data_IF_262246621965
#
_entry.id   IF_262246621965
#
_cell.length_a   1.000
_cell.length_b   1.000
_cell.length_c   1.000
_cell.angle_alpha   90.00
_cell.angle_beta   90.00
_cell.angle_gamma   90.00
#
_symmetry.space_group_name_H-M   'P 1'
#
loop_
_entity.id
_entity.type
_entity.pdbx_description
1 polymer ?
#
# COMPACT_ATOMS: atom_id res chain seq x y z
N UNK A 1 -10.15 -5.05 -22.87
CA UNK A 1 -9.49 -3.92 -22.73
C UNK A 1 -10.26 -2.93 -24.34
N UNK A 2 -10.35 -1.75 -24.17
CA UNK A 2 -11.00 -0.86 -24.94
C UNK A 2 -10.20 -0.67 -26.69
N UNK A 3 -11.28 -0.74 -27.54
CA UNK A 3 -10.71 -0.91 -29.02
C UNK A 3 -11.12 0.64 -29.95
N UNK A 4 -10.58 0.65 -30.62
CA UNK A 4 -10.90 1.71 -31.58
C UNK A 4 -11.17 3.23 -30.94
N UNK A 5 -12.44 3.44 -31.11
CA UNK A 5 -13.40 4.41 -30.76
C UNK A 5 -12.92 5.04 -29.08
N UNK A 6 -13.45 3.71 -28.69
CA UNK A 6 -13.08 3.19 -26.99
C UNK A 6 -12.14 3.97 -26.63
N UNK A 7 -10.53 3.79 -27.14
CA UNK A 7 -9.83 4.56 -26.67
C UNK A 7 -9.57 5.90 -26.68
N UNK A 8 -9.98 6.33 -27.87
CA UNK A 8 -10.16 7.89 -28.28
C UNK A 8 -11.07 8.42 -26.98
N UNK A 9 -11.99 7.97 -26.83
CA UNK A 9 -13.16 8.00 -26.14
C UNK A 9 -12.69 8.23 -24.62
N UNK A 10 -11.86 7.34 -23.96
CA UNK A 10 -10.99 7.03 -22.54
C UNK A 10 -10.63 8.02 -22.61
N UNK A 11 -9.37 8.36 -23.71
CA UNK A 11 -8.78 9.70 -23.60
C UNK A 11 -8.86 11.35 -23.37
N UNK A 12 -10.35 11.17 -24.33
CA UNK A 12 -11.47 12.50 -24.08
C UNK A 12 -11.69 12.88 -23.18
N UNK A 13 -12.49 11.90 -22.09
CA UNK A 13 -12.83 11.71 -21.00
C UNK A 13 -12.09 11.50 -19.83
N UNK A 14 -10.85 11.29 -19.99
CA UNK A 14 -9.56 11.31 -18.77
C UNK A 14 -10.04 9.95 -18.04
N UNK A 15 -10.64 9.16 -18.86
CA UNK A 15 -10.32 7.57 -18.21
C UNK A 15 -9.36 6.96 -18.12
N UNK A 16 -8.95 6.90 -16.63
CA UNK A 16 -7.57 6.17 -16.21
C UNK A 16 -7.77 4.67 -15.89
N UNK A 17 -8.69 4.82 -15.25
CA UNK A 17 -8.82 3.52 -14.13
C UNK A 17 -10.13 2.97 -15.25
N UNK A 18 -10.34 1.68 -14.90
CA UNK A 18 -11.39 0.39 -15.55
C UNK A 18 -12.14 0.14 -14.30
N UNK A 19 -13.38 -0.70 -14.09
CA UNK A 19 -14.66 0.21 -14.92
C UNK A 19 -14.32 1.75 -14.40
N UNK A 20 -14.67 2.30 -15.20
CA UNK A 20 -15.70 3.62 -14.91
C UNK A 20 -17.09 4.45 -15.64
N UNK A 21 -17.59 4.65 -14.86
CA UNK A 21 -19.13 4.99 -15.00
C UNK A 21 -19.37 6.56 -14.93
N UNK A 22 -19.65 6.96 -16.59
CA UNK A 22 -19.70 8.47 -16.45
C UNK A 22 -21.26 8.64 -16.95
N UNK A 23 -21.88 9.62 -16.06
CA UNK A 23 -22.83 10.58 -16.85
C UNK A 23 -22.51 11.82 -17.64
N UNK A 24 -22.88 11.82 -18.37
CA UNK A 24 -23.12 12.53 -19.86
C UNK A 24 -24.47 13.56 -19.95
N UNK A 25 -24.23 14.78 -19.94
CA UNK A 25 -24.75 16.11 -20.68
C UNK A 25 -25.60 15.73 -22.02
N UNK A 26 -26.45 16.61 -22.74
CA UNK A 26 -26.54 16.73 -24.07
C UNK A 26 -25.38 17.57 -24.99
N UNK A 27 -24.19 17.86 -24.30
CA UNK A 27 -22.77 18.90 -25.41
C UNK A 27 -22.17 17.54 -24.72
N UNK A 28 -22.20 16.23 -24.22
CA UNK A 28 -20.82 15.44 -24.07
C UNK A 28 -20.03 15.62 -22.67
N UNK A 29 -20.51 16.60 -21.92
CA UNK A 29 -19.66 16.78 -20.82
C UNK A 29 -19.87 16.12 -19.60
N UNK A 30 -19.10 15.30 -19.06
CA UNK A 30 -18.88 14.24 -18.17
C UNK A 30 -19.68 15.66 -16.83
N UNK A 31 -21.06 14.50 -16.42
CA UNK A 31 -21.91 16.12 -14.97
C UNK A 31 -21.62 14.87 -13.78
N UNK A 32 -21.59 13.77 -13.73
CA UNK A 32 -21.40 12.42 -13.05
C UNK A 32 -20.24 11.46 -13.06
N UNK A 33 -19.66 11.25 -12.51
CA UNK A 33 -18.30 9.79 -12.76
C UNK A 33 -18.05 8.86 -11.10
N UNK A 34 -18.09 7.92 -11.93
CA UNK A 34 -17.74 6.57 -10.65
C UNK A 34 -16.52 6.00 -11.15
N UNK A 35 -15.70 5.67 -10.07
CA UNK A 35 -14.27 4.42 -10.46
C UNK A 35 -14.52 3.38 -9.93
N UNK A 36 -14.75 2.32 -10.35
CA UNK A 36 -14.72 0.95 -9.72
C UNK A 36 -16.22 0.32 -10.11
N UNK A 37 -15.78 -1.02 -9.44
CA UNK A 37 -17.34 -1.94 -9.45
C UNK A 37 -18.20 -1.23 -8.43
N UNK A 38 -19.76 -1.52 -8.44
CA UNK A 38 -20.54 -1.37 -7.57
C UNK A 38 -20.71 -2.61 -7.15
N UNK A 39 -21.28 -2.83 -5.73
CA UNK A 39 -21.40 -4.26 -5.76
C UNK A 39 -22.77 -5.30 -6.00
N UNK A 40 -23.86 -3.95 -5.39
CA UNK A 40 -24.76 -4.34 -5.83
C UNK A 40 -25.71 -3.60 -7.00
N UNK A 41 -26.78 -4.16 -7.65
CA UNK A 41 -27.38 -3.63 -8.61
C UNK A 41 -28.18 -2.33 -8.55
N UNK A 42 -28.77 -2.68 -7.04
CA UNK A 42 -29.02 -0.81 -6.81
C UNK A 42 -28.14 0.10 -6.51
N UNK A 43 -27.01 0.24 -6.44
CA UNK A 43 -25.82 0.99 -6.38
C UNK A 43 -25.93 1.50 -8.02
N UNK A 44 -25.76 0.88 -8.14
CA UNK A 44 -26.16 1.59 -9.73
C UNK A 44 -27.29 2.42 -10.44
N UNK A 45 -28.41 2.16 -9.83
CA UNK A 45 -29.65 2.71 -9.90
C UNK A 45 -29.62 3.93 -9.04
N UNK A 46 -29.08 3.62 -8.05
CA UNK A 46 -29.00 4.99 -7.20
C UNK A 46 -27.80 5.85 -7.85
N UNK A 47 -26.50 5.66 -8.36
CA UNK A 47 -25.73 6.34 -8.95
C UNK A 47 -26.79 7.14 -10.34
N UNK A 48 -27.35 6.47 -11.10
CA UNK A 48 -28.22 7.20 -11.66
C UNK A 48 -28.81 8.06 -11.60
N UNK A 49 -29.41 8.03 -10.28
CA UNK A 49 -30.76 8.83 -9.77
C UNK A 49 -29.64 10.02 -9.38
N UNK A 50 -28.36 9.57 -8.57
CA UNK A 50 -27.79 10.82 -8.64
C UNK A 50 -27.05 12.05 -9.55
N UNK A 51 -26.68 11.17 -10.61
CA UNK A 51 -26.65 12.15 -11.35
C UNK A 51 -27.67 12.80 -12.38
N UNK A 52 -28.61 12.67 -12.24
CA UNK A 52 -29.84 13.51 -12.47
C UNK A 52 -30.18 14.94 -11.27
N UNK A 53 -29.14 14.69 -10.07
CA UNK A 53 -29.61 15.76 -8.60
C UNK A 53 -28.85 16.75 -9.72
N UNK A 54 -29.30 17.76 -10.20
CA UNK A 54 -28.56 18.90 -10.41
C UNK A 54 -27.33 19.84 -8.88
N UNK A 55 -27.57 19.39 -8.05
CA UNK A 55 -27.34 19.68 -6.61
C UNK A 55 -26.34 18.47 -6.61
N UNK A 56 -26.88 17.50 -6.55
CA UNK A 56 -26.17 16.04 -5.60
C UNK A 56 -24.93 15.43 -6.71
N UNK A 57 -25.07 15.70 -7.90
CA UNK A 57 -23.97 15.31 -9.02
C UNK A 57 -22.39 15.88 -8.37
N UNK A 58 -21.15 15.67 -9.16
CA UNK A 58 -20.32 15.50 -8.98
C UNK A 58 -20.17 17.34 -9.37
N UNK A 59 -20.79 17.70 -10.41
CA UNK A 59 -20.39 19.46 -10.96
C UNK A 59 -20.82 20.11 -10.34
N UNK A 60 -22.23 19.80 -9.77
CA UNK A 60 -23.30 20.24 -9.04
C UNK A 60 -22.76 20.61 -7.42
N UNK A 61 -21.72 19.78 -7.05
CA UNK A 61 -21.25 19.72 -5.68
C UNK A 61 -19.81 20.56 -5.92
N UNK A 62 -19.33 20.12 -6.90
CA UNK A 62 -18.22 21.47 -7.24
C UNK A 62 -18.89 22.50 -7.25
N UNK A 63 -19.75 22.78 -7.80
CA UNK A 63 -20.35 24.26 -7.50
C UNK A 63 -20.95 25.33 -6.71
N UNK A 64 -21.58 24.63 -5.86
CA UNK A 64 -22.07 24.39 -4.52
C UNK A 64 -20.37 24.95 -3.83
N UNK A 65 -19.60 24.13 -3.59
CA UNK A 65 -18.57 24.11 -2.46
C UNK A 65 -17.56 25.27 -3.31
N UNK A 66 -17.20 25.59 -4.42
CA UNK A 66 -16.64 27.11 -5.47
C UNK A 66 -17.66 28.30 -4.69
N UNK A 67 -18.80 27.88 -4.31
CA UNK A 67 -20.08 28.98 -4.04
C UNK A 67 -19.93 29.30 -2.68
N UNK A 68 -18.86 28.50 -1.74
CA UNK A 68 -18.60 28.69 -0.31
C UNK A 68 -19.20 27.89 0.73
N UNK A 69 -20.08 26.92 0.34
CA UNK A 69 -21.00 25.86 0.60
C UNK A 69 -20.06 25.05 1.14
N UNK A 70 -19.97 24.61 2.98
CA UNK A 70 -19.11 24.09 3.70
C UNK A 70 -19.19 23.48 4.58
N UNK A 71 -20.94 23.67 4.78
CA UNK A 71 -21.55 22.70 6.14
C UNK A 71 -20.69 21.63 6.70
N UNK A 72 -20.77 20.84 7.54
CA UNK A 72 -20.10 19.75 7.77
C UNK A 72 -20.92 18.52 7.10
N UNK A 73 -22.12 18.69 6.91
CA UNK A 73 -22.88 17.60 6.20
C UNK A 73 -23.09 17.83 4.92
N UNK A 74 -22.56 18.59 4.07
CA UNK A 74 -22.42 18.68 2.86
C UNK A 74 -20.88 18.62 2.63
N UNK A 75 -20.20 18.55 3.34
CA UNK A 75 -18.57 17.99 2.94
C UNK A 75 -18.39 16.67 3.38
N UNK A 76 -19.35 16.58 3.83
CA UNK A 76 -19.32 14.60 3.86
C UNK A 76 -19.85 14.10 2.47
N UNK A 77 -20.60 14.33 2.33
CA UNK A 77 -21.33 14.33 1.18
C UNK A 77 -20.75 14.08 -0.36
N UNK A 78 -20.12 15.62 -0.27
CA UNK A 78 -19.20 15.80 -1.30
C UNK A 78 -17.47 14.92 -1.26
N UNK A 79 -17.37 14.53 0.27
CA UNK A 79 -15.84 14.03 -0.24
C UNK A 79 -15.99 12.42 -0.43
N UNK A 80 -17.43 11.73 -0.22
CA UNK A 80 -17.66 10.45 -0.71
C UNK A 80 -17.98 10.75 -2.46
N UNK A 81 -18.80 11.72 -2.74
CA UNK A 81 -18.65 11.94 -4.48
C UNK A 81 -17.47 11.90 -5.13
N UNK A 82 -16.58 12.99 -4.70
CA UNK A 82 -14.58 13.04 -4.89
C UNK A 82 -14.02 12.16 -5.04
N UNK A 83 -14.33 11.37 -3.87
CA UNK A 83 -13.11 9.83 -3.57
C UNK A 83 -14.15 8.70 -4.60
N UNK A 84 -15.68 8.93 -4.53
CA UNK A 84 -15.87 7.70 -5.99
C UNK A 84 -15.72 8.18 -7.18
N UNK A 85 -15.05 9.97 -7.60
CA UNK A 85 -14.88 10.10 -8.97
C UNK A 85 -13.75 10.06 -8.66
N UNK A 86 -12.53 9.81 -8.33
CA UNK A 86 -10.89 9.87 -8.16
C UNK A 86 -10.53 11.18 -8.35
N UNK A 87 -11.13 11.90 -7.69
CA UNK A 87 -10.94 13.65 -7.61
C UNK A 87 -10.29 13.66 -6.35
N UNK A 88 -9.34 14.87 -6.34
CA UNK A 88 -8.65 15.28 -5.22
C UNK A 88 -9.86 15.38 -4.18
N UNK A 89 -9.63 15.10 -2.79
CA UNK A 89 -10.15 15.57 -1.22
C UNK A 89 -9.53 16.29 -0.50
N UNK A 90 -8.55 16.71 -0.94
CA UNK A 90 -7.71 17.86 0.50
C UNK A 90 -7.96 19.34 0.63
N UNK A 91 -8.95 19.92 -0.39
CA UNK A 91 -9.67 20.43 -0.34
C UNK A 91 -10.92 20.91 0.78
N UNK A 92 -11.55 19.62 0.27
CA UNK A 92 -12.68 19.38 0.91
C UNK A 92 -12.76 19.44 2.32
N UNK A 93 -11.17 18.12 2.40
CA UNK A 93 -11.53 17.99 3.89
C UNK A 93 -10.70 19.09 4.44
N UNK A 94 -10.08 19.84 4.07
CA UNK A 94 -9.53 21.29 5.02
C UNK A 94 -10.35 22.02 5.44
N UNK A 95 -11.50 22.54 4.35
CA UNK A 95 -13.03 23.06 4.56
C UNK A 95 -13.81 22.58 5.90
N UNK A 96 -14.02 21.02 6.07
CA UNK A 96 -14.51 19.80 6.88
C UNK A 96 -13.92 20.48 8.48
N UNK A 97 -12.55 20.48 8.08
CA UNK A 97 -11.79 20.42 9.41
C UNK A 97 -11.73 21.70 10.09
N UNK A 98 -12.14 23.35 9.00
CA UNK A 98 -12.40 24.44 9.45
C UNK A 98 -13.55 24.55 9.95
N UNK A 99 -14.70 24.09 9.69
CA UNK A 99 -15.86 23.91 10.48
C UNK A 99 -15.85 23.25 12.21
N UNK A 100 -14.98 22.52 12.42
CA UNK A 100 -15.36 21.76 13.14
C UNK A 100 -14.20 22.24 14.83
N UNK A 101 -14.98 22.61 15.60
CA UNK A 101 -14.40 22.70 17.37
C UNK A 101 -13.23 21.62 17.30
N UNK A 102 -12.67 22.25 18.63
CA UNK A 102 -11.76 20.84 18.80
C UNK A 102 -11.92 19.21 19.34
N UNK A 103 -12.92 19.57 20.18
CA UNK A 103 -14.02 18.62 21.06
C UNK A 103 -14.83 17.52 19.71
N UNK A 104 -14.90 18.21 18.69
CA UNK A 104 -15.54 16.98 17.27
C UNK A 104 -14.38 16.42 16.66
N UNK A 105 -12.93 16.89 17.06
CA UNK A 105 -12.11 16.08 16.18
C UNK A 105 -11.83 14.16 16.90
N UNK A 106 -12.32 14.02 17.72
CA UNK A 106 -12.29 12.98 18.31
C UNK A 106 -14.05 11.90 18.38
N UNK A 107 -14.79 12.57 17.44
CA UNK A 107 -16.13 12.06 17.12
C UNK A 107 -16.17 11.33 16.23
N UNK A 108 -16.61 9.99 16.97
CA UNK A 108 -16.27 8.81 15.87
C UNK A 108 -16.86 8.94 14.43
N UNK A 109 -17.71 9.63 13.93
CA UNK A 109 -17.63 9.84 12.65
C UNK A 109 -16.88 10.72 12.03
N UNK A 110 -16.13 11.86 12.48
CA UNK A 110 -14.50 12.79 12.05
C UNK A 110 -14.14 11.66 12.55
N UNK A 111 -13.49 10.79 13.10
CA UNK A 111 -12.59 9.74 12.64
C UNK A 111 -12.68 8.94 11.56
N UNK A 112 -13.65 8.55 11.37
CA UNK A 112 -14.15 7.77 10.11
C UNK A 112 -13.66 8.59 8.92
N UNK A 113 -14.00 9.62 8.72
CA UNK A 113 -13.50 10.78 7.92
C UNK A 113 -11.88 10.77 7.39
N UNK A 114 -11.31 11.33 8.47
CA UNK A 114 -10.36 11.18 8.73
C UNK A 114 -9.13 10.02 8.35
N UNK A 115 -9.78 8.78 8.62
CA UNK A 115 -8.81 7.40 8.07
C UNK A 115 -9.71 7.35 6.79
N UNK A 116 -10.45 7.47 6.23
CA UNK A 116 -10.97 7.26 4.61
C UNK A 116 -10.38 8.35 3.79
N UNK A 117 -10.03 9.57 4.16
CA UNK A 117 -9.91 10.68 3.11
C UNK A 117 -8.45 11.33 4.07
N UNK A 118 -8.12 11.30 5.07
CA UNK A 118 -6.48 12.31 5.27
C UNK A 118 -6.14 11.44 4.64
N UNK A 119 -4.37 11.41 3.76
CA UNK A 119 -3.35 11.08 3.56
C UNK A 119 -1.88 12.17 3.85
N UNK A 120 -2.31 13.30 4.52
CA UNK A 120 -1.26 14.19 4.94
C UNK A 120 -0.69 13.33 6.50
N UNK A 121 0.25 13.99 6.55
CA UNK A 121 1.49 13.89 7.87
C UNK A 121 1.10 15.30 8.91
N UNK A 122 0.12 16.41 8.49
CA UNK A 122 0.78 17.57 8.97
C UNK A 122 -0.79 18.21 8.74
N UNK A 123 -2.05 17.66 8.13
CA UNK A 123 -3.14 18.63 8.14
C UNK A 123 -3.55 18.90 9.27
N UNK A 124 -4.79 19.57 9.72
CA UNK A 124 -5.45 20.54 11.02
C UNK A 124 -5.66 18.97 11.45
N UNK A 125 -6.49 17.81 11.33
CA UNK A 125 -6.51 16.87 12.11
C UNK A 125 -5.43 15.94 12.22
N UNK A 126 -4.16 15.93 11.71
CA UNK A 126 -3.17 14.76 12.03
C UNK A 126 -2.62 15.90 12.87
N UNK A 127 -2.42 17.31 12.96
CA UNK A 127 -1.55 17.84 14.07
C UNK A 127 -2.12 17.60 15.57
N UNK A 128 -3.59 18.34 15.15
CA UNK A 128 -4.73 17.88 16.64
C UNK A 128 -4.53 16.43 17.05
N UNK A 129 -4.32 15.24 16.03
CA UNK A 129 -4.39 13.85 16.90
C UNK A 129 -2.80 13.45 17.83
N UNK A 130 -1.83 14.20 16.94
CA UNK A 130 -0.28 14.18 17.46
C UNK A 130 -0.57 14.93 18.44
N UNK A 131 -1.10 16.16 19.43
CA UNK A 131 -1.13 17.07 20.43
C UNK A 131 -1.54 15.83 21.30
N UNK A 132 -2.88 15.43 20.88
CA UNK A 132 -4.24 14.23 21.64
C UNK A 132 -3.26 13.23 22.01
N UNK A 133 -2.62 12.73 21.53
CA UNK A 133 -2.50 11.29 21.41
C UNK A 133 -3.34 10.34 22.18
N UNK A 134 -2.74 10.87 23.47
CA UNK A 134 -3.35 9.70 24.81
C UNK A 134 -4.63 9.67 24.63
N UNK A 135 -5.52 10.82 23.85
CA UNK A 135 -6.67 10.42 24.30
C UNK A 135 -7.49 9.68 22.99
N UNK A 136 -6.91 10.37 21.74
CA UNK A 136 -6.95 9.06 20.78
C UNK A 136 -6.64 7.75 20.81
N UNK A 137 -5.60 7.46 21.15
CA UNK A 137 -5.11 6.33 21.43
C UNK A 137 -5.97 5.05 22.24
N UNK A 138 -6.01 6.11 23.52
CA UNK A 138 -6.92 5.24 24.69
C UNK A 138 -8.76 5.12 23.47
N UNK A 139 -9.54 6.01 22.94
CA UNK A 139 -10.56 5.92 21.84
C UNK A 139 -10.50 4.77 21.26
N UNK A 140 -9.55 5.19 20.27
CA UNK A 140 -9.56 4.65 19.37
C UNK A 140 -8.04 3.61 18.55
N UNK A 141 -7.62 2.66 19.78
CA UNK A 141 -6.04 2.54 19.89
C UNK A 141 -5.53 2.13 18.62
N UNK A 142 -6.16 1.05 18.13
CA UNK A 142 -5.94 0.43 16.58
C UNK A 142 -6.06 1.45 15.44
N UNK A 143 -7.13 1.94 15.06
CA UNK A 143 -7.28 3.20 14.36
C UNK A 143 -6.20 4.33 13.93
N UNK A 144 -5.70 4.40 15.06
CA UNK A 144 -5.35 5.73 15.10
C UNK A 144 -3.31 5.24 15.28
N UNK A 145 -2.58 4.51 15.85
CA UNK A 145 -1.77 3.42 15.30
C UNK A 145 -1.90 3.49 13.83
N UNK A 146 -2.61 2.66 13.19
CA UNK A 146 -3.27 2.27 11.86
C UNK A 146 -2.51 3.79 10.77
N UNK A 147 -3.21 4.36 10.86
CA UNK A 147 -3.35 5.90 10.39
C UNK A 147 -2.19 6.67 10.42
N UNK A 148 -1.86 6.88 11.72
CA UNK A 148 -0.17 7.63 12.41
C UNK A 148 0.70 6.61 11.12
N UNK A 149 0.80 5.25 11.04
CA UNK A 149 1.84 4.50 10.65
C UNK A 149 1.34 4.73 8.70
N UNK A 150 0.50 4.66 8.51
CA UNK A 150 0.02 4.40 6.95
C UNK A 150 0.56 5.79 6.44
N UNK A 151 0.34 6.88 6.99
CA UNK A 151 0.15 7.95 6.11
C UNK A 151 1.72 8.75 6.57
N UNK A 152 2.52 8.13 7.43
CA UNK A 152 4.09 8.69 7.51
C UNK A 152 4.71 7.86 6.79
N UNK A 153 4.60 6.62 6.55
CA UNK A 153 5.38 5.51 5.34
C UNK A 153 4.68 6.04 4.30
N UNK A 154 3.73 6.39 3.75
CA UNK A 154 3.35 6.59 2.57
C UNK A 154 4.60 7.82 2.11
N UNK A 155 4.59 9.07 3.20
CA UNK A 155 5.13 10.19 3.24
C UNK A 155 6.71 10.08 2.94
N UNK A 156 6.84 8.83 3.58
CA UNK A 156 8.45 8.73 3.35
C UNK A 156 8.51 8.05 2.42
N UNK A 157 8.20 6.85 1.79
CA UNK A 157 8.58 6.20 0.68
C UNK A 157 7.99 7.11 -0.20
N UNK A 158 7.07 8.44 -0.93
CA UNK A 158 7.50 8.87 -1.89
C UNK A 158 8.55 9.52 -1.97
N UNK A 159 9.19 9.93 -1.43
CA UNK A 159 10.91 10.12 -1.08
C UNK A 159 11.57 9.21 -1.83
N UNK A 160 11.49 8.08 -0.92
CA UNK A 160 12.33 7.05 -1.16
C UNK A 160 12.57 5.93 -2.91
N UNK A 161 11.34 6.61 -3.29
CA UNK A 161 11.26 5.75 -4.56
C UNK A 161 10.56 6.37 -5.49
N UNK A 162 9.87 7.87 -5.01
CA UNK A 162 9.69 8.71 -6.75
C UNK A 162 10.84 9.40 -7.45
N UNK A 163 9.98 9.59 -8.68
CA UNK A 163 11.22 10.10 -9.76
C UNK A 163 11.69 11.59 -9.14
N UNK A 164 11.08 12.28 -8.55
CA UNK A 164 11.57 13.71 -7.79
C UNK A 164 12.12 13.52 -6.74
N UNK A 165 12.20 12.04 -6.32
CA UNK A 165 13.19 11.96 -4.80
C UNK A 165 14.48 13.01 -4.53
N UNK A 166 14.14 13.70 -3.08
CA UNK A 166 15.70 13.98 -2.98
C UNK A 166 16.02 13.80 -1.32
N UNK A 167 17.42 13.10 -1.49
CA UNK A 167 17.74 12.38 -0.24
C UNK A 167 17.95 13.48 0.93
N UNK A 168 18.01 14.43 0.90
CA UNK A 168 18.03 15.59 1.78
C UNK A 168 16.44 15.71 2.48
N UNK A 169 16.00 15.82 1.73
CA UNK A 169 14.09 15.72 2.24
C UNK A 169 13.73 14.09 2.43
N UNK A 170 13.94 13.00 2.19
CA UNK A 170 14.14 12.41 2.51
C UNK A 170 14.30 12.09 4.15
N UNK A 171 15.89 12.23 4.43
CA UNK A 171 16.26 12.34 5.52
C UNK A 171 15.49 12.58 6.58
N UNK A 172 14.89 14.19 6.29
CA UNK A 172 14.20 15.13 6.86
C UNK A 172 12.92 14.10 7.51
N UNK A 173 12.17 13.72 6.43
CA UNK A 173 11.31 12.92 6.90
C UNK A 173 11.27 11.58 7.89
N UNK A 174 12.41 10.97 7.82
CA UNK A 174 12.68 10.30 8.54
C UNK A 174 12.67 10.35 9.91
N UNK A 175 13.65 11.49 9.53
CA UNK A 175 13.66 11.89 11.64
C UNK A 175 12.51 12.65 12.05
N UNK A 176 11.69 13.17 10.69
CA UNK A 176 10.17 13.48 11.57
C UNK A 176 9.66 12.88 12.00
N UNK A 177 9.52 11.22 11.16
CA UNK A 177 8.50 10.05 12.03
C UNK A 177 9.68 9.67 12.90
N UNK A 178 10.64 9.59 13.36
CA UNK A 178 11.34 8.99 14.61
C UNK A 178 10.83 10.30 15.55
N UNK A 179 10.93 11.44 15.29
CA UNK A 179 10.50 12.40 16.27
C UNK A 179 8.87 12.68 17.15
N UNK A 180 8.04 12.34 16.15
CA UNK A 180 6.84 12.14 16.35
C UNK A 180 6.88 10.59 17.15
N UNK A 181 7.51 10.01 17.37
CA UNK A 181 7.32 8.77 17.96
C UNK A 181 5.95 7.72 17.39
N UNK A 182 6.63 7.83 15.75
CA UNK A 182 5.41 6.65 15.13
C UNK A 182 5.48 5.56 15.58
N UNK A 183 4.64 5.10 15.85
CA UNK A 183 4.96 3.16 16.58
C UNK A 183 5.15 2.90 14.76
N UNK A 184 6.30 1.42 14.90
CA UNK A 184 6.94 1.20 14.17
C UNK A 184 8.09 1.88 13.21
N UNK A 185 8.44 3.44 13.90
CA UNK A 185 8.89 4.25 13.05
C UNK A 185 9.95 3.27 12.69
N UNK A 186 11.28 2.38 13.03
CA UNK A 186 12.10 1.56 12.73
C UNK A 186 11.43 0.98 11.22
N UNK A 187 11.03 0.14 11.42
CA UNK A 187 10.32 -0.58 9.54
C UNK A 187 9.87 0.47 9.07
N UNK A 188 9.31 1.70 9.13
CA UNK A 188 9.45 3.14 8.20
C UNK A 188 10.34 3.32 7.30
N UNK A 189 11.63 3.62 8.08
CA UNK A 189 12.94 4.04 8.45
C UNK A 189 13.36 2.86 7.53
N UNK A 190 13.82 1.86 7.93
CA UNK A 190 14.29 1.19 6.68
C UNK A 190 13.58 0.34 5.49
N UNK A 191 12.51 0.38 5.60
CA UNK A 191 12.04 0.16 4.27
C UNK A 191 12.04 1.61 3.14
N UNK A 192 12.38 2.27 3.78
CA UNK A 192 12.24 3.74 2.98
C UNK A 192 14.43 3.53 2.00
N UNK A 193 15.50 3.47 3.23
CA UNK A 193 16.53 3.18 3.17
C UNK A 193 17.05 1.78 2.15
N UNK A 194 16.26 1.19 2.10
CA UNK A 194 16.48 -0.41 1.17
C UNK A 194 15.96 -0.31 -0.08
N UNK A 195 14.71 0.95 -0.22
CA UNK A 195 13.83 0.95 -1.61
C UNK A 195 14.93 2.10 -1.82
N UNK A 196 15.67 3.29 -1.22
CA UNK A 196 16.64 3.91 -1.99
C UNK A 196 17.68 3.57 -2.69
N UNK A 197 18.75 2.30 -1.85
CA UNK A 197 19.52 1.19 -2.09
C UNK A 197 19.23 0.98 -3.22
N UNK A 198 17.57 0.11 -3.49
CA UNK A 198 17.05 -0.49 -4.32
C UNK A 198 17.54 0.29 -5.92
N UNK A 199 16.84 1.96 -5.91
CA UNK A 199 16.64 2.59 -6.66
C UNK A 199 17.95 2.89 -7.54
N UNK A 200 18.84 3.35 -6.09
CA UNK A 200 20.24 3.52 -6.68
C UNK A 200 21.44 2.43 -7.43
N UNK A 201 20.59 1.25 -7.27
CA UNK A 201 21.41 -0.20 -7.65
C UNK A 201 22.33 -0.34 -6.77
N UNK A 202 22.74 -0.29 -5.44
CA UNK A 202 23.60 -0.06 -4.63
C UNK A 202 23.22 -1.73 -3.90
N UNK A 203 23.08 -2.80 -4.47
CA UNK A 203 22.41 -4.09 -3.84
C UNK A 203 23.67 -4.51 -3.04
N UNK A 204 25.14 -4.27 -3.05
CA UNK A 204 25.84 -4.70 -2.02
C UNK A 204 25.44 -4.07 -0.59
N UNK A 205 24.72 -3.28 -0.35
CA UNK A 205 24.47 -2.32 0.94
C UNK A 205 23.62 -2.56 1.03
N UNK A 206 22.51 -2.68 0.43
CA UNK A 206 20.84 -3.23 0.42
C UNK A 206 20.96 -4.59 1.14
N UNK A 207 22.13 -5.33 0.81
CA UNK A 207 22.21 -7.31 1.38
C UNK A 207 22.68 -7.12 2.87
N UNK A 208 23.61 -6.10 3.15
CA UNK A 208 24.16 -5.79 4.33
C UNK A 208 23.03 -5.51 5.18
N UNK A 209 22.38 -4.32 5.00
CA UNK A 209 21.51 -3.76 5.61
C UNK A 209 20.51 -4.79 5.94
N UNK A 210 19.56 -5.64 4.86
CA UNK A 210 18.88 -6.46 5.00
C UNK A 210 19.39 -7.45 5.78
N UNK A 211 20.22 -8.30 5.72
CA UNK A 211 20.60 -8.75 6.55
C UNK A 211 20.60 -8.81 8.18
N UNK A 212 20.82 -7.47 8.31
CA UNK A 212 20.93 -7.42 10.20
C UNK A 212 19.89 -6.89 10.15
N UNK A 213 18.75 -6.53 9.72
CA UNK A 213 17.42 -5.53 10.83
C UNK A 213 16.12 -5.81 10.01
N UNK A 214 15.94 -6.76 8.72
CA UNK A 214 15.13 -7.25 8.28
C UNK A 214 14.24 -8.37 9.09
N UNK A 215 15.04 -9.27 9.75
CA UNK A 215 14.35 -10.06 11.03
C UNK A 215 14.00 -9.74 11.63
N UNK A 216 14.65 -8.45 12.41
CA UNK A 216 13.86 -7.69 13.90
C UNK A 216 12.61 -7.08 13.58
N UNK A 217 12.49 -6.24 12.27
CA UNK A 217 11.66 -5.21 12.09
C UNK A 217 10.37 -6.46 11.09
N UNK A 218 10.55 -7.05 10.45
CA UNK A 218 9.47 -7.66 9.26
C UNK A 218 9.30 -9.44 10.03
N UNK A 219 9.47 -9.61 11.25
CA UNK A 219 9.00 -11.08 11.98
C UNK A 219 7.34 -11.16 11.56
N UNK A 220 7.04 -10.34 12.01
CA UNK A 220 5.38 -10.35 11.46
C UNK A 220 4.88 -10.74 9.89
N UNK A 221 6.37 -10.57 9.14
CA UNK A 221 5.39 -9.94 7.80
C UNK A 221 6.15 -10.94 6.83
N UNK A 222 5.42 -12.11 6.58
CA UNK A 222 5.93 -13.69 6.01
C UNK A 222 6.23 -13.13 4.16
N UNK A 223 5.48 -12.63 4.40
CA UNK A 223 5.35 -12.21 2.73
C UNK A 223 6.93 -11.50 2.38
N UNK A 224 6.96 -10.21 3.45
CA UNK A 224 8.00 -9.96 3.49
C UNK A 224 9.54 -10.61 3.52
N UNK A 225 9.58 -11.62 4.54
CA UNK A 225 10.83 -12.20 5.10
C UNK A 225 10.99 -13.06 3.77
N UNK A 226 9.88 -13.85 2.52
CA UNK A 226 10.47 -14.37 1.76
C UNK A 226 10.55 -13.61 0.70
N UNK A 227 9.98 -12.41 0.60
CA UNK A 227 10.68 -11.51 -0.89
C UNK A 227 12.32 -10.92 -0.77
N UNK A 228 12.82 -10.82 0.83
CA UNK A 228 13.61 -10.22 0.66
C UNK A 228 14.97 -11.26 1.21
N UNK A 229 14.69 -12.65 1.48
CA UNK A 229 15.44 -13.56 1.16
C UNK A 229 15.56 -14.02 -0.05
N UNK A 230 14.74 -14.27 -0.90
CA UNK A 230 14.82 -14.23 -2.70
C UNK A 230 15.72 -13.12 -3.02
N UNK A 231 15.78 -12.08 -2.96
CA UNK A 231 16.50 -10.77 -3.33
C UNK A 231 18.16 -10.59 -2.86
N UNK A 232 18.11 -11.38 -1.58
CA UNK A 232 19.44 -11.78 -1.21
C UNK A 232 20.13 -12.79 -1.81
N UNK A 233 18.85 -13.83 -1.97
CA UNK A 233 19.12 -15.54 -2.94
C UNK A 233 19.60 -14.49 -4.36
N UNK A 234 19.92 -13.38 -5.01
CA UNK A 234 20.14 -12.74 -6.19
C UNK A 234 20.87 -12.23 -6.23
N UNK A 235 21.29 -11.54 -5.09
CA UNK A 235 22.33 -10.04 -4.99
C UNK A 235 23.12 -10.78 -4.58
N UNK A 236 23.31 -11.35 -2.99
CA UNK A 236 24.62 -11.67 -2.73
C UNK A 236 25.22 -13.00 -2.67
N UNK A 237 26.91 -13.41 -2.46
CA UNK A 237 27.18 -14.66 -2.38
C UNK A 237 27.78 -14.60 -0.63
N UNK A 238 27.76 -13.32 -0.14
CA UNK A 238 28.03 -13.06 1.30
C UNK A 238 27.61 -14.49 2.36
N UNK A 239 28.33 -15.41 2.84
CA UNK A 239 27.74 -16.78 3.29
C UNK A 239 26.89 -16.06 4.79
N UNK A 240 27.18 -15.03 5.47
CA UNK A 240 26.79 -14.74 6.82
C UNK A 240 25.18 -13.75 6.36
N UNK A 241 25.21 -13.00 5.04
CA UNK A 241 24.00 -13.05 4.85
C UNK A 241 22.81 -13.73 4.69
N UNK A 242 23.37 -14.97 3.59
CA UNK A 242 22.56 -16.54 3.34
C UNK A 242 22.58 -17.22 4.30
N UNK A 243 22.78 -16.94 5.53
CA UNK A 243 22.45 -17.97 6.38
C UNK A 243 21.48 -16.96 7.29
N UNK A 244 21.56 -15.42 7.16
CA UNK A 244 20.32 -14.77 8.03
C UNK A 244 18.94 -15.41 7.23
N UNK A 245 19.07 -15.14 5.56
CA UNK A 245 18.22 -15.34 4.83
C UNK A 245 17.34 -16.67 4.76
N UNK A 246 18.66 -17.91 5.59
CA UNK A 246 17.80 -19.26 5.40
C UNK A 246 17.04 -19.08 7.15
N UNK A 247 17.66 -18.45 7.63
CA UNK A 247 17.05 -18.34 9.35
C UNK A 247 15.15 -17.54 9.02
N UNK A 248 15.18 -16.35 8.21
CA UNK A 248 14.16 -16.09 7.59
C UNK A 248 13.20 -16.99 7.04
N UNK A 249 13.15 -17.86 6.13
CA UNK A 249 12.47 -18.73 5.62
C UNK A 249 11.98 -20.19 6.73
N UNK A 250 13.30 -20.31 7.47
CA UNK A 250 13.10 -21.42 8.55
C UNK A 250 11.71 -20.93 9.51
N UNK A 251 11.76 -19.75 9.74
CA UNK A 251 11.03 -18.87 11.10
C UNK A 251 9.56 -19.01 10.43
N UNK A 252 9.23 -18.81 8.76
CA UNK A 252 8.06 -18.39 7.80
C UNK A 252 7.36 -19.90 7.73
N UNK A 253 8.43 -20.94 7.29
CA UNK A 253 8.16 -22.54 7.22
C UNK A 253 7.60 -23.40 8.19
N UNK A 254 8.18 -22.78 10.01
CA UNK A 254 7.96 -23.25 10.88
C UNK A 254 5.97 -22.91 11.67
N UNK A 255 5.80 -21.26 10.77
CA UNK A 255 3.88 -21.20 11.08
C UNK A 255 3.55 -21.82 10.15
N UNK A 256 4.05 -21.60 8.80
CA UNK A 256 3.16 -21.66 7.44
C UNK A 256 3.90 -22.25 6.70
N UNK A 257 3.80 -23.47 6.37
CA UNK A 257 4.63 -23.83 4.97
C UNK A 257 4.18 -23.92 3.73
N UNK A 258 4.99 -23.34 3.50
CA UNK A 258 4.75 -23.22 1.66
C UNK A 258 5.77 -23.40 0.53
N UNK A 259 5.26 -23.66 -0.43
CA UNK A 259 6.22 -23.71 -1.83
C UNK A 259 6.82 -22.90 -2.25
N UNK A 260 6.89 -21.71 -2.07
CA UNK A 260 7.64 -20.40 -2.66
C UNK A 260 8.30 -20.74 -1.54
N UNK A 261 8.08 -20.84 -0.08
CA UNK A 261 9.41 -20.67 0.68
C UNK A 261 10.67 -21.01 0.97
N UNK A 262 9.98 -22.74 0.50
CA UNK A 262 10.74 -24.13 0.51
C UNK A 262 11.79 -23.78 -0.52
N UNK A 263 11.24 -23.38 -1.69
CA UNK A 263 12.01 -23.23 -2.52
C UNK A 263 13.07 -22.21 -2.58
N UNK A 264 12.61 -20.67 -2.51
CA UNK A 264 13.42 -20.24 -1.54
C UNK A 264 14.97 -20.19 -1.01
N UNK A 265 14.29 -21.59 0.18
CA UNK A 265 14.92 -21.91 1.45
C UNK A 265 16.17 -22.76 0.44
N UNK A 266 15.79 -23.64 -0.41
CA UNK A 266 16.31 -24.26 -1.16
C UNK A 266 17.36 -23.93 -2.06
N UNK A 267 17.18 -22.90 -3.00
CA UNK A 267 18.22 -21.75 -3.24
C UNK A 267 19.37 -21.07 -2.29
N UNK A 268 18.76 -20.96 -1.66
CA UNK A 268 19.87 -20.15 -0.12
C UNK A 268 20.77 -21.17 -0.28
N UNK A 269 20.10 -22.30 0.91
CA UNK A 269 20.88 -23.98 0.94
C UNK A 269 22.26 -24.32 -0.37
N UNK A 270 22.07 -24.13 -1.45
CA UNK A 270 22.30 -24.55 -2.53
C UNK A 270 23.58 -23.33 -2.97
N UNK A 271 23.30 -22.12 -2.90
CA UNK A 271 24.25 -21.11 -3.13
C UNK A 271 25.26 -20.85 -1.56
N UNK A 272 25.06 -21.90 -0.27
CA UNK A 272 25.61 -21.98 0.79
C UNK A 272 26.31 -23.17 0.48
N UNK A 273 26.61 -24.02 -0.42
CA UNK A 273 27.52 -25.03 -0.71
C UNK A 273 26.24 -26.44 0.16
N UNK A 274 25.21 -26.41 0.85
CA UNK A 274 24.47 -27.27 1.51
C UNK A 274 23.91 -28.10 0.91
N UNK A 275 24.09 -29.13 0.13
CA UNK A 275 23.34 -29.13 -0.98
C UNK A 275 21.99 -30.45 -1.03
N UNK A 276 22.87 -31.17 -0.30
CA UNK A 276 21.91 -31.98 0.44
C UNK A 276 20.77 -31.57 0.83
N UNK A 277 20.90 -30.45 1.99
CA UNK A 277 19.81 -30.00 2.41
C UNK A 277 18.97 -29.00 1.45
N UNK A 278 19.49 -28.48 0.35
CA UNK A 278 18.78 -28.06 -0.42
C UNK A 278 18.11 -29.15 -1.16
N UNK A 279 18.23 -30.20 -1.89
CA UNK A 279 17.71 -31.37 -2.88
C UNK A 279 16.52 -31.91 -1.70
N UNK A 280 16.54 -31.67 -0.44
CA UNK A 280 15.81 -32.28 0.20
C UNK A 280 14.44 -31.08 0.40
N UNK A 281 14.85 -29.86 0.47
CA UNK A 281 13.60 -28.95 0.93
C UNK A 281 13.08 -28.05 -0.81
N UNK A 282 13.97 -28.40 -1.79
CA UNK A 282 13.13 -28.72 -2.89
C UNK A 282 12.39 -29.45 -3.28
N UNK A 283 13.02 -30.84 -2.53
CA UNK A 283 11.68 -31.92 -2.34
C UNK A 283 10.50 -31.49 -1.75
N UNK A 284 10.67 -31.06 -0.80
CA UNK A 284 9.72 -30.66 -0.19
C UNK A 284 8.56 -29.55 -0.58
N UNK A 285 9.06 -28.72 -1.38
CA UNK A 285 8.62 -27.61 -2.04
C UNK A 285 7.84 -28.26 -3.40
N UNK A 286 8.06 -29.13 -3.96
CA UNK A 286 7.46 -29.77 -4.84
C UNK A 286 6.33 -30.47 -4.34
N UNK A 287 6.76 -31.51 -3.36
CA UNK A 287 5.56 -32.40 -2.71
C UNK A 287 4.27 -31.76 -2.08
N UNK A 288 4.89 -30.35 -1.52
CA UNK A 288 3.37 -29.62 -1.08
C UNK A 288 3.08 -28.67 -1.83
N UNK A 289 3.48 -28.65 -2.64
CA UNK A 289 3.15 -27.91 -4.06
C UNK A 289 2.07 -29.09 -4.63
N UNK A 290 2.01 -29.89 -4.66
CA UNK A 290 1.19 -31.04 -5.11
C UNK A 290 -0.19 -31.58 -4.49
N UNK A 291 0.61 -31.71 -2.93
CA UNK A 291 -1.05 -31.15 -2.15
C UNK A 291 -2.09 -30.21 -2.33
N UNK A 292 -1.30 -29.46 -2.47
CA UNK A 292 -1.73 -28.33 -2.71
C UNK A 292 -2.63 -27.89 -3.88
N UNK A 293 -2.16 -28.86 -4.72
CA UNK A 293 -3.22 -28.76 -5.97
C UNK A 293 -2.54 -28.19 -7.12
N UNK A 294 -1.23 -27.45 -6.53
CA UNK A 294 -0.54 -26.61 -7.60
C UNK A 294 -0.49 -28.01 -8.94
N UNK A 295 -0.84 -27.17 -10.34
CA UNK A 295 -0.38 -28.26 -11.69
C UNK A 295 1.13 -28.24 -12.07
N UNK A 296 1.27 -29.62 -13.08
CA UNK A 296 2.41 -30.03 -13.15
C UNK A 296 3.13 -29.03 -13.52
N UNK A 297 2.33 -27.65 -14.76
CA UNK A 297 2.70 -26.60 -15.15
C UNK A 297 2.94 -25.80 -14.27
N UNK A 298 2.49 -25.33 -13.20
CA UNK A 298 3.19 -24.80 -12.07
C UNK A 298 4.41 -25.15 -11.26
N UNK A 299 4.86 -26.20 -11.86
CA UNK A 299 5.68 -27.06 -10.58
C UNK A 299 6.75 -26.99 -11.27
N UNK A 300 6.72 -26.83 -12.60
CA UNK A 300 7.83 -27.06 -13.86
C UNK A 300 8.98 -26.85 -13.15
N UNK A 301 9.22 -25.35 -13.02
CA UNK A 301 10.82 -24.57 -12.40
C UNK A 301 10.95 -25.31 -11.24
N UNK A 302 9.99 -25.68 -9.94
CA UNK A 302 10.68 -25.97 -8.71
C UNK A 302 11.65 -27.31 -9.17
N UNK A 303 10.92 -28.27 -10.33
CA UNK A 303 11.32 -29.29 -10.73
C UNK A 303 12.87 -29.22 -11.54
N UNK A 304 12.87 -28.10 -12.36
CA UNK A 304 13.77 -27.70 -13.26
C UNK A 304 15.07 -27.31 -12.38
N UNK A 305 14.82 -26.76 -10.61
CA UNK A 305 15.91 -26.39 -9.78
C UNK A 305 16.32 -27.55 -9.45
N UNK A 306 15.10 -28.21 -8.73
CA UNK A 306 15.57 -29.71 -8.46
C UNK A 306 16.69 -30.72 -9.03
N UNK A 307 16.66 -30.19 -10.80
CA UNK A 307 17.33 -30.99 -11.17
C UNK A 307 18.46 -30.31 -11.36
N UNK A 308 18.98 -28.99 -11.37
CA UNK A 308 20.01 -28.19 -11.21
C UNK A 308 21.04 -29.11 -10.07
N UNK A 309 20.50 -28.96 -9.12
CA UNK A 309 20.87 -29.35 -7.93
C UNK A 309 21.82 -30.56 -7.73
N UNK A 310 20.94 -31.66 -8.66
CA UNK A 310 21.14 -33.08 -8.26
C UNK A 310 22.97 -32.87 -9.09
N UNK A 311 22.75 -32.34 -10.45
CA UNK A 311 24.00 -32.06 -11.11
C UNK A 311 25.10 -31.90 -10.21
#
# INVERSE_FOLDING_TARGET
MEKDEGLEFAKTQSVRYYPTLLFMNKNGEVVHKKVGTMIKPIEYVDFGKSAKNPKGNLVGMNERFVGGEKTPEFIEEYLEVLSGAYEPTDKALNAYYSELSEDQFINPKTVEIIKMYDKSVDSKAMTYILSHRDEFESAYPEEIEQLLYKNHQAWVMEQATGEQSDRKELEKRMIAVKKRNIIGWQKIILIADLSELKKEKRMEEFCEIAAADVGEYFADDKNALNSFAWTLFENTDNKEYLEEAVKWTDMVISEEPNPAVLDTKANLLYKLERKDEAIEAQTAAIELGKANGMSDNALKDYKETLKKFKK
#
